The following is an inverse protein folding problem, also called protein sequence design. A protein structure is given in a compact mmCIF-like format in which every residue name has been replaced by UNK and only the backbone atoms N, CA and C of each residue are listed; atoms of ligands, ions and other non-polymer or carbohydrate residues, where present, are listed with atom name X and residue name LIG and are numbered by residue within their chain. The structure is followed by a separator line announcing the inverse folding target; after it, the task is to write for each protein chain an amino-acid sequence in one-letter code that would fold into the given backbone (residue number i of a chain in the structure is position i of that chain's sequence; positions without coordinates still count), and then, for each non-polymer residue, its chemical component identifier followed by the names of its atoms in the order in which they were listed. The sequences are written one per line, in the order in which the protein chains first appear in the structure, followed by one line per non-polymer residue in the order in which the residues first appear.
data_IF_960047101607
#
_entry.id   IF_960047101607
#
_cell.length_a   1.000
_cell.length_b   1.000
_cell.length_c   1.000
_cell.angle_alpha   90.00
_cell.angle_beta   90.00
_cell.angle_gamma   90.00
#
_symmetry.space_group_name_H-M   'P 1'
#
loop_
_entity.id
_entity.type
_entity.pdbx_description
1 polymer ?
#
# COMPACT_ATOMS: atom_id res chain seq x y z
N UNK A 1 2.74 -15.45 15.68
CA UNK A 1 2.01 -13.95 16.20
C UNK A 1 3.38 -13.07 15.78
N UNK A 2 4.73 -13.30 15.57
CA UNK A 2 5.79 -12.64 15.07
C UNK A 2 5.80 -12.03 13.07
N UNK A 3 4.98 -12.49 12.56
CA UNK A 3 5.10 -12.55 10.70
C UNK A 3 3.86 -11.67 10.78
N UNK A 4 2.79 -11.52 11.70
CA UNK A 4 1.71 -10.38 11.93
C UNK A 4 2.37 -9.06 12.48
N UNK A 5 3.21 -9.59 13.47
CA UNK A 5 3.60 -8.08 14.16
C UNK A 5 4.72 -7.39 13.07
N UNK A 6 5.36 -8.28 12.25
CA UNK A 6 6.20 -8.00 11.39
C UNK A 6 5.78 -7.01 10.12
N UNK A 7 4.85 -7.87 9.90
CA UNK A 7 3.61 -7.00 8.87
C UNK A 7 3.24 -5.82 8.85
N UNK A 8 2.73 -5.47 10.53
CA UNK A 8 2.59 -4.70 10.72
C UNK A 8 2.82 -3.59 11.00
N UNK A 9 4.70 -3.69 11.41
CA UNK A 9 5.66 -2.61 11.32
C UNK A 9 6.13 -1.88 9.92
N UNK A 10 5.49 -2.86 9.12
CA UNK A 10 5.78 -2.24 7.85
C UNK A 10 4.74 -1.56 7.12
N UNK A 11 3.90 -1.88 7.50
CA UNK A 11 2.59 -1.04 7.30
C UNK A 11 2.70 0.67 7.97
N UNK A 12 2.85 -0.21 8.97
CA UNK A 12 2.75 1.60 10.08
C UNK A 12 3.75 2.49 9.42
N UNK A 13 5.03 1.71 9.63
CA UNK A 13 6.33 2.51 9.13
C UNK A 13 6.36 3.04 7.38
N UNK A 14 5.50 2.62 6.72
CA UNK A 14 5.22 3.23 5.42
C UNK A 14 4.21 4.58 5.80
N UNK A 15 2.85 4.46 6.76
CA UNK A 15 2.16 5.54 6.93
C UNK A 15 2.66 6.99 7.61
N UNK A 16 3.53 6.42 8.44
CA UNK A 16 4.59 7.50 9.26
C UNK A 16 5.51 7.97 8.33
N UNK A 17 6.38 7.60 7.23
CA UNK A 17 7.11 7.86 6.67
C UNK A 17 5.98 8.45 5.55
N UNK A 18 4.69 8.44 5.08
CA UNK A 18 4.10 9.07 4.07
C UNK A 18 3.76 10.51 4.99
N UNK A 19 3.30 10.50 6.47
CA UNK A 19 3.00 11.59 7.20
C UNK A 19 3.53 12.62 7.45
N UNK A 20 5.59 12.00 7.43
CA UNK A 20 6.27 12.69 7.92
C UNK A 20 6.89 13.88 6.38
N UNK A 21 7.02 12.61 5.65
CA UNK A 21 7.69 13.39 4.24
C UNK A 21 6.54 13.95 3.09
N UNK A 22 5.31 14.02 3.66
CA UNK A 22 3.89 15.15 2.91
C UNK A 22 4.22 16.24 3.88
N UNK A 23 3.89 16.34 5.10
CA UNK A 23 3.68 17.37 6.51
C UNK A 23 5.33 17.73 5.87
N UNK A 24 6.51 17.63 5.60
CA UNK A 24 7.44 18.45 5.81
C UNK A 24 7.59 19.00 3.97
N UNK A 25 7.26 18.23 3.17
CA UNK A 25 7.32 18.48 1.69
C UNK A 25 6.36 20.04 1.26
N UNK A 26 4.99 19.44 2.26
CA UNK A 26 3.60 20.48 2.01
C UNK A 26 3.95 21.75 2.60
N UNK A 27 4.95 21.75 3.28
CA UNK A 27 4.75 23.05 5.05
C UNK A 27 3.62 22.85 6.08
N UNK A 28 2.53 21.56 5.45
CA UNK A 28 1.20 21.39 6.13
C UNK A 28 1.08 19.86 6.83
N UNK A 29 1.05 19.52 8.08
CA UNK A 29 0.91 18.41 8.89
C UNK A 29 -0.65 18.08 8.78
N UNK A 30 -1.27 17.04 7.79
CA UNK A 30 -2.72 16.47 7.03
C UNK A 30 -2.43 15.07 8.18
N UNK A 31 -3.55 14.69 9.10
CA UNK A 31 -3.63 13.79 9.76
C UNK A 31 -4.18 12.48 8.69
N UNK A 32 -4.92 13.00 7.84
CA UNK A 32 -5.71 12.52 6.26
C UNK A 32 -4.80 11.36 5.80
N UNK A 33 -3.57 11.79 5.88
CA UNK A 33 -2.69 10.98 5.13
C UNK A 33 -2.42 9.37 6.02
N UNK A 34 -2.49 9.46 7.41
CA UNK A 34 -2.75 8.25 8.07
C UNK A 34 -3.53 7.23 7.80
N UNK A 35 -4.79 7.91 6.83
CA UNK A 35 -5.65 6.96 6.14
C UNK A 35 -5.75 6.46 4.59
N UNK A 36 -5.13 7.72 3.95
CA UNK A 36 -4.73 8.34 2.82
C UNK A 36 -4.28 6.85 1.93
N UNK A 37 -5.15 6.04 0.67
CA UNK A 37 -4.99 5.05 0.51
C UNK A 37 -3.91 5.28 -1.11
N UNK A 38 -3.59 6.75 -1.09
CA UNK A 38 -3.01 6.81 -2.36
C UNK A 38 -1.13 7.00 -1.12
N UNK A 39 -0.48 7.89 -1.98
CA UNK A 39 1.18 7.98 -1.99
C UNK A 39 2.04 6.65 -1.90
N UNK A 40 3.51 7.80 -1.99
CA UNK A 40 4.77 6.54 -1.70
C UNK A 40 5.02 6.39 -0.68
N UNK A 41 5.64 5.68 -0.05
CA UNK A 41 5.30 4.07 -0.81
C UNK A 41 3.79 3.06 -0.07
N UNK A 42 3.91 2.32 -1.30
CA UNK A 42 1.92 1.84 -1.01
C UNK A 42 2.32 1.18 0.70
N UNK A 43 1.37 1.51 1.24
CA UNK A 43 1.62 0.37 2.56
C UNK A 43 1.28 -0.90 2.40
N UNK A 44 0.00 -1.37 2.04
CA UNK A 44 -0.37 -2.22 1.47
C UNK A 44 0.52 -3.68 0.99
N UNK A 45 1.13 -3.04 -0.08
CA UNK A 45 2.17 -4.23 -0.71
C UNK A 45 3.46 -4.34 0.20
N UNK A 46 3.38 -3.26 0.65
CA UNK A 46 4.75 -3.31 2.20
C UNK A 46 3.90 -4.44 3.26
N UNK A 47 2.64 -4.45 3.34
CA UNK A 47 2.21 -5.50 4.56
C UNK A 47 2.09 -6.44 3.90
N UNK A 48 1.91 -6.69 2.83
CA UNK A 48 1.55 -8.41 2.23
C UNK A 48 3.10 -8.42 2.08
N UNK A 49 3.71 -8.01 1.60
CA UNK A 49 4.93 -8.46 1.20
C UNK A 49 5.93 -8.64 2.52
N UNK A 50 5.93 -8.07 3.39
CA UNK A 50 6.34 -8.13 5.01
C UNK A 50 6.00 -9.62 5.22
N UNK A 51 5.38 -9.56 4.80
CA UNK A 51 4.27 -11.11 5.84
C UNK A 51 4.60 -12.27 4.83
N UNK A 52 4.53 -12.19 3.44
CA UNK A 52 5.04 -13.37 2.66
C UNK A 52 6.56 -13.77 3.01
N UNK A 53 7.61 -12.77 2.57
CA UNK A 53 8.66 -13.23 2.73
C UNK A 53 9.11 -13.17 4.19
N UNK A 54 9.20 -12.94 5.34
CA UNK A 54 9.00 -13.59 6.37
C UNK A 54 8.90 -14.88 6.77
N UNK A 55 7.31 -15.10 6.38
CA UNK A 55 7.24 -16.43 6.81
C UNK A 55 8.12 -17.35 5.74
N UNK A 56 8.22 -16.90 4.06
CA UNK A 56 9.49 -17.72 3.62
C UNK A 56 10.53 -18.04 4.54
N UNK A 57 10.99 -16.74 4.97
CA UNK A 57 12.28 -17.07 5.41
C UNK A 57 12.06 -17.96 6.95
N UNK A 58 10.89 -17.90 7.41
CA UNK A 58 11.06 -18.75 9.01
C UNK A 58 10.26 -20.31 8.65
N UNK A 59 9.81 -20.50 7.78
CA UNK A 59 8.72 -21.46 7.54
C UNK A 59 9.36 -22.32 6.04
N UNK A 60 10.46 -21.52 5.40
CA UNK A 60 10.24 -22.19 4.18
C UNK A 60 9.90 -21.78 3.11
N UNK A 61 10.78 -20.98 2.00
CA UNK A 61 10.07 -20.93 0.48
C UNK A 61 9.43 -21.73 0.05
N UNK A 62 9.73 -23.52 0.51
CA UNK A 62 8.48 -24.55 -0.01
C UNK A 62 7.66 -24.81 0.53
N UNK A 63 7.19 -24.13 1.73
CA UNK A 63 5.81 -24.35 2.94
C UNK A 63 5.09 -23.91 2.41
N UNK A 64 3.81 -24.67 2.30
CA UNK A 64 2.50 -24.63 2.24
C UNK A 64 1.63 -23.41 2.60
N UNK A 65 2.48 -22.91 3.96
CA UNK A 65 2.10 -21.74 4.64
C UNK A 65 2.51 -20.22 4.08
N UNK A 66 3.73 -20.52 3.21
CA UNK A 66 4.28 -19.73 2.39
C UNK A 66 3.55 -19.36 1.01
N UNK A 67 3.42 -20.61 0.31
CA UNK A 67 2.51 -20.27 -1.17
C UNK A 67 1.70 -19.89 -0.20
N UNK A 68 0.64 -19.80 0.62
CA UNK A 68 -0.88 -19.37 0.76
C UNK A 68 -0.45 -17.95 0.67
N UNK A 69 0.82 -17.62 1.73
CA UNK A 69 1.11 -16.02 1.65
C UNK A 69 1.55 -15.40 0.55
N UNK A 70 2.23 -16.31 -0.26
CA UNK A 70 2.37 -15.52 -1.51
C UNK A 70 1.32 -15.13 -2.36
N UNK A 71 0.66 -16.18 -2.47
CA UNK A 71 -0.74 -16.29 -3.32
C UNK A 71 -1.86 -15.00 -3.00
N UNK A 72 -1.75 -14.93 -1.55
CA UNK A 72 -2.46 -13.94 -0.74
C UNK A 72 -1.82 -12.42 -1.22
N UNK A 73 -0.65 -12.15 -1.16
CA UNK A 73 0.70 -11.14 -1.23
C UNK A 73 0.10 -10.74 -2.59
N UNK A 74 0.19 -11.58 -3.96
CA UNK A 74 0.13 -11.28 -5.51
C UNK A 74 -1.10 -11.10 -5.92
N UNK A 75 -1.96 -11.36 -4.91
CA UNK A 75 -3.52 -11.20 -5.22
C UNK A 75 -3.57 -9.79 -4.82
N UNK A 76 -3.13 -9.05 -3.90
CA UNK A 76 -3.26 -7.62 -3.02
C UNK A 76 -2.50 -6.19 -3.96
N UNK A 77 -1.28 -7.28 -4.31
CA UNK A 77 -0.59 -6.29 -5.36
C UNK A 77 -1.00 -6.23 -6.22
N UNK A 78 -1.50 -7.22 -6.89
CA UNK A 78 -2.19 -6.96 -8.56
C UNK A 78 -3.74 -5.74 -8.10
N UNK A 79 -4.35 -6.26 -7.21
CA UNK A 79 -5.70 -5.22 -6.80
C UNK A 79 -5.13 -3.77 -7.03
N UNK A 80 -4.04 -3.69 -5.80
CA UNK A 80 -3.37 -2.45 -5.87
C UNK A 80 -3.14 -1.87 -7.28
N UNK A 81 -2.81 -2.23 -8.25
CA UNK A 81 -2.20 -1.88 -9.34
C UNK A 81 -3.36 -2.38 -10.25
N UNK A 82 -4.13 -2.92 -10.94
CA UNK A 82 -5.06 -3.07 -11.80
C UNK A 82 -6.61 -2.41 -11.50
N UNK A 83 -7.25 -2.55 -10.26
CA UNK A 83 -8.31 -2.28 -10.17
C UNK A 83 -8.53 -1.24 -9.73
N UNK A 84 -7.60 -0.32 -8.94
CA UNK A 84 -7.83 1.23 -8.24
C UNK A 84 -7.35 1.88 -9.77
N UNK A 85 -6.43 1.38 -10.48
CA UNK A 85 -6.23 2.36 -11.83
C UNK A 85 -7.37 2.46 -12.64
N UNK A 86 -8.07 0.93 -12.75
CA UNK A 86 -9.68 1.44 -13.59
C UNK A 86 -10.80 2.27 -12.88
N UNK A 87 -10.93 2.08 -11.25
CA UNK A 87 -11.78 3.06 -10.54
C UNK A 87 -10.90 4.19 -10.79
N UNK A 88 -9.93 4.86 -11.13
CA UNK A 88 -9.69 6.25 -11.49
C UNK A 88 -9.91 6.47 -12.22
N UNK A 89 -9.75 6.38 -13.28
CA UNK A 89 -10.46 6.26 -14.67
C UNK A 89 -11.64 6.10 -14.80
N UNK A 90 -12.53 5.65 -13.86
CA UNK A 90 -13.83 5.73 -14.34
C UNK A 90 -14.52 7.12 -13.35
N UNK A 91 -13.61 7.00 -12.33
CA UNK A 91 -13.99 8.91 -11.64
C UNK A 91 -13.62 10.07 -12.43
N UNK A 92 -12.14 9.38 -13.12
CA UNK A 92 -12.14 10.95 -13.98
C UNK A 92 -12.91 11.20 -15.45
N UNK A 93 -13.60 9.79 -16.13
CA UNK A 93 -15.01 10.03 -16.81
C UNK A 93 -16.22 10.72 -16.52
N UNK A 94 -16.37 10.19 -15.26
CA UNK A 94 -17.43 11.08 -14.20
C UNK A 94 -17.11 12.25 -13.70
N UNK A 95 -15.74 12.54 -13.26
CA UNK A 95 -15.83 14.10 -13.23
C UNK A 95 -16.01 14.73 -14.13
N UNK A 96 -15.56 14.51 -15.93
CA UNK A 96 -15.48 15.24 -16.89
C UNK A 96 -17.20 15.55 -17.20
N UNK A 97 -18.19 14.09 -17.04
CA UNK A 97 -19.41 14.49 -17.31
C UNK A 97 -19.96 15.18 -16.73
N UNK A 98 -19.80 15.23 -14.80
CA UNK A 98 -20.34 16.02 -13.93
C UNK A 98 -19.75 17.56 -14.35
N UNK A 99 -18.87 18.06 -14.98
CA UNK A 99 -18.17 19.42 -15.56
C UNK A 99 -19.20 19.54 -16.74
N UNK A 100 -19.93 18.70 -17.19
CA UNK A 100 -20.74 19.37 -18.62
C UNK A 100 -22.12 19.79 -17.60
N UNK A 101 -22.52 19.38 -16.46
CA UNK A 101 -23.76 19.23 -16.03
C UNK A 101 -23.66 20.21 -14.19
N UNK A 102 -23.58 21.49 -14.62
CA UNK A 102 -23.47 22.22 -13.45
C UNK A 102 -24.74 22.25 -12.59
N UNK A 103 -24.83 21.46 -11.39
CA UNK A 103 -25.70 20.79 -10.50
C UNK A 103 -25.33 19.48 -9.57
N UNK A 104 -24.41 19.26 -9.87
CA UNK A 104 -23.69 17.53 -9.04
C UNK A 104 -22.38 18.20 -8.46
N UNK A 105 -22.61 18.22 -7.07
CA UNK A 105 -21.07 18.17 -6.30
C UNK A 105 -20.25 17.58 -6.55
N UNK A 106 -18.67 18.13 -7.16
CA UNK A 106 -17.89 16.78 -7.25
C UNK A 106 -16.71 17.00 -5.98
N UNK A 107 -17.02 17.15 -4.75
CA UNK A 107 -16.23 17.13 -3.92
C UNK A 107 -15.72 16.00 -3.12
N UNK A 108 -16.66 14.81 -3.39
CA UNK A 108 -16.38 13.66 -2.92
C UNK A 108 -15.59 12.78 -3.99
N UNK A 109 -15.56 13.16 -5.28
CA UNK A 109 -14.91 12.29 -6.46
C UNK A 109 -13.45 11.99 -6.12
N UNK A 110 -12.62 13.19 -5.17
CA UNK A 110 -11.41 13.50 -4.89
C UNK A 110 -9.93 12.67 -4.51
N UNK A 111 -11.29 11.45 -3.65
CA UNK A 111 -10.12 10.87 -2.61
C UNK A 111 -9.50 9.41 -3.55
N UNK A 112 -10.48 9.32 -4.44
CA UNK A 112 -9.78 8.14 -5.40
C UNK A 112 -8.45 7.74 -6.12
N UNK A 113 -8.02 7.76 -5.31
CA UNK A 113 -6.09 7.66 -6.03
C UNK A 113 -5.95 6.34 -5.70
N UNK A 114 -5.85 6.08 -6.85
CA UNK A 114 -4.97 4.65 -7.45
C UNK A 114 -3.64 4.79 -6.62
N UNK A 115 -2.61 3.26 -6.08
CA UNK A 115 -1.74 3.48 -7.06
C UNK A 115 -0.76 3.34 -8.22
N UNK A 116 0.43 4.40 -7.88
CA UNK A 116 1.21 4.18 -9.20
C UNK A 116 1.98 2.72 -9.45
N UNK A 117 2.65 2.37 -10.08
CA UNK A 117 3.35 1.15 -9.86
C UNK A 117 4.76 1.38 -9.54
N UNK A 118 5.58 2.59 -9.72
CA UNK A 118 6.45 2.95 -8.89
C UNK A 118 6.13 2.88 -7.16
N UNK A 119 5.00 3.46 -6.48
CA UNK A 119 4.75 3.46 -5.89
C UNK A 119 4.74 1.93 -4.96
N UNK A 120 4.25 1.09 -5.50
CA UNK A 120 3.63 -0.64 -5.31
C UNK A 120 4.92 -1.24 -5.43
N UNK A 121 5.93 -0.85 -6.27
CA UNK A 121 7.12 -1.56 -6.32
C UNK A 121 8.37 -0.95 -5.26
N UNK A 122 8.26 0.62 -4.33
CA UNK A 122 8.96 0.94 -3.60
C UNK A 122 7.92 -0.19 -2.22
N UNK A 123 6.99 0.10 -1.86
CA UNK A 123 6.01 -0.30 -0.85
C UNK A 123 6.57 -2.03 -0.92
N UNK A 124 7.02 -2.41 -1.56
CA UNK A 124 7.17 -4.25 -1.95
C UNK A 124 8.79 -4.51 -1.96
N UNK A 125 9.43 -2.99 -1.90
CA UNK A 125 10.87 -3.27 -1.55
C UNK A 125 11.15 -3.15 -0.04
N UNK A 126 10.25 -1.61 0.53
CA UNK A 126 9.77 -1.72 2.07
C UNK A 126 9.66 -2.75 2.42
N UNK A 127 8.72 -3.38 2.26
CA UNK A 127 8.32 -4.60 2.77
C UNK A 127 9.06 -6.04 3.27
N UNK A 128 9.92 -5.92 2.10
CA UNK A 128 10.83 -7.22 2.08
C UNK A 128 12.55 -6.80 2.83
N UNK A 129 12.41 -5.64 2.74
CA UNK A 129 13.65 -4.92 3.69
C UNK A 129 13.35 -4.92 5.56
N UNK A 130 12.00 -4.73 5.86
CA UNK A 130 11.38 -4.45 6.72
C UNK A 130 11.03 -6.04 7.38
N UNK A 131 10.55 -7.31 6.96
CA UNK A 131 11.08 -8.79 6.67
C UNK A 131 12.39 -9.31 6.81
N UNK A 132 13.53 -8.83 5.81
CA UNK A 132 14.51 -9.34 6.49
C UNK A 132 15.35 -8.54 7.71
N UNK A 133 15.29 -7.68 7.74
CA UNK A 133 15.51 -6.88 8.76
C UNK A 133 15.02 -7.70 10.38
N UNK A 134 13.84 -7.93 10.35
CA UNK A 134 13.28 -8.56 11.46
C UNK A 134 13.56 -10.15 11.63
N UNK A 135 14.00 -10.56 10.45
CA UNK A 135 14.73 -12.26 10.45
C UNK A 135 16.23 -11.81 10.87
N UNK A 136 17.03 -11.18 10.62
CA UNK A 136 18.59 -11.03 11.22
C UNK A 136 18.42 -10.54 12.66
N UNK A 137 17.19 -10.21 12.83
CA UNK A 137 17.08 -9.89 14.63
C UNK A 137 16.67 -11.07 15.83
N UNK A 138 15.15 -11.68 14.68
CA UNK A 138 14.52 -12.08 15.26
C UNK A 138 14.76 -13.63 15.26
N UNK A 139 15.41 -14.27 14.38
CA UNK A 139 15.64 -15.71 13.64
C UNK A 139 16.50 -16.25 14.33
#
# INVERSE_FOLDING_TARGET
MVPLMVALVAQFGCQLFKVAYYGISRGRFDPRWLTSSGGMPSAHAAFVTALAVFVGLRSGFGSDIFAVSAVFASIVVYDAWRLRGTVERHARVLQALLTAHPGVSTEELHDMVGHTLPEIAVGVAAGGGVALAAWLILG
#
